data_IF_255368492103
#
_entry.id   IF_255368492103
#
_cell.length_a   1.000
_cell.length_b   1.000
_cell.length_c   1.000
_cell.angle_alpha   90.00
_cell.angle_beta   90.00
_cell.angle_gamma   90.00
#
_symmetry.space_group_name_H-M   'P 1'
#
loop_
_entity.id
_entity.type
_entity.pdbx_description
1 polymer ?
#
# COMPACT_ATOMS: atom_id res chain seq x y z
N UNK A 1 21.49 -7.24 13.44
CA UNK A 1 20.95 -8.85 14.12
C UNK A 1 19.57 -8.32 14.08
N UNK A 2 19.21 -8.84 15.55
CA UNK A 2 18.24 -8.24 16.06
C UNK A 2 17.06 -7.26 15.28
N UNK A 3 17.07 -6.14 14.84
CA UNK A 3 16.24 -5.39 13.26
C UNK A 3 16.22 -6.23 12.68
N UNK A 4 17.23 -7.27 11.89
CA UNK A 4 16.75 -7.91 11.16
C UNK A 4 15.76 -8.90 10.78
N UNK A 5 15.99 -9.53 11.90
CA UNK A 5 15.28 -10.41 12.41
C UNK A 5 13.69 -9.98 12.47
N UNK A 6 13.81 -9.30 13.34
CA UNK A 6 11.85 -8.41 13.22
C UNK A 6 11.70 -8.02 12.27
N UNK A 7 12.31 -7.53 10.86
CA UNK A 7 12.06 -7.27 9.99
C UNK A 7 11.35 -8.47 8.91
N UNK A 8 12.24 -9.92 9.33
CA UNK A 8 12.17 -10.89 8.50
C UNK A 8 11.01 -11.45 9.41
N UNK A 9 10.79 -11.60 10.51
CA UNK A 9 9.87 -12.30 10.96
C UNK A 9 8.56 -11.97 11.44
N UNK A 10 8.22 -10.61 11.65
CA UNK A 10 7.33 -9.73 11.98
C UNK A 10 6.89 -8.90 11.67
N UNK A 11 7.61 -8.03 10.52
CA UNK A 11 7.43 -7.20 9.61
C UNK A 11 7.06 -7.94 8.18
N UNK A 12 7.95 -8.67 7.45
CA UNK A 12 7.78 -9.01 6.20
C UNK A 12 6.79 -9.93 6.27
N UNK A 13 6.72 -11.44 7.06
CA UNK A 13 5.58 -12.42 7.03
C UNK A 13 4.57 -11.89 7.29
N UNK A 14 4.36 -10.59 8.22
CA UNK A 14 2.70 -10.12 8.30
C UNK A 14 2.65 -9.56 7.22
N UNK A 15 3.52 -8.37 6.94
CA UNK A 15 3.04 -7.53 5.41
C UNK A 15 2.83 -8.31 4.01
N UNK A 16 3.47 -9.48 3.74
CA UNK A 16 3.65 -9.57 2.42
C UNK A 16 2.53 -10.85 2.20
N UNK A 17 1.20 -11.06 2.89
CA UNK A 17 -0.02 -11.98 2.97
C UNK A 17 -1.00 -10.90 2.69
N UNK A 18 -0.49 -9.62 3.78
CA UNK A 18 -1.79 -8.51 3.53
C UNK A 18 -1.62 -7.76 2.36
N UNK A 19 -0.50 -7.91 2.08
CA UNK A 19 -0.25 -7.09 0.75
C UNK A 19 -1.01 -8.02 -0.49
N UNK A 20 -0.49 -9.15 -0.52
CA UNK A 20 -0.98 -10.27 -1.64
C UNK A 20 -3.05 -10.29 -1.48
N UNK A 21 -3.06 -10.37 -0.67
CA UNK A 21 -4.63 -10.10 -0.48
C UNK A 21 -5.12 -9.11 -0.97
N UNK A 22 -4.72 -7.69 -0.76
CA UNK A 22 -4.54 -6.91 -0.81
C UNK A 22 -5.53 -6.41 -2.34
N UNK A 23 -4.03 -7.01 -2.97
CA UNK A 23 -3.84 -6.98 -4.41
C UNK A 23 -5.11 -8.24 -5.42
N UNK A 24 -5.15 -9.34 -4.98
CA UNK A 24 -5.85 -10.63 -5.03
C UNK A 24 -7.52 -9.99 -5.18
N UNK A 25 -7.84 -8.89 -4.31
CA UNK A 25 -8.98 -8.19 -4.09
C UNK A 25 -9.25 -7.08 -4.73
N UNK A 26 -8.05 -6.31 -5.90
CA UNK A 26 -8.23 -5.47 -6.90
C UNK A 26 -8.24 -6.29 -8.18
N UNK A 27 -7.68 -7.18 -8.18
CA UNK A 27 -8.09 -8.04 -9.74
C UNK A 27 -9.36 -8.62 -9.66
N UNK A 28 -10.61 -8.56 -8.77
CA UNK A 28 -11.60 -8.31 -9.20
C UNK A 28 -12.16 -7.25 -10.21
N UNK A 29 -12.42 -6.02 -9.61
CA UNK A 29 -12.87 -5.05 -10.51
C UNK A 29 -11.72 -5.04 -11.59
N UNK A 30 -10.48 -5.23 -11.84
CA UNK A 30 -9.51 -5.48 -13.07
C UNK A 30 -9.97 -5.87 -14.37
N UNK A 31 -11.26 -6.83 -13.85
CA UNK A 31 -12.03 -7.58 -14.90
C UNK A 31 -13.04 -6.81 -15.81
N UNK A 32 -13.57 -5.58 -15.27
CA UNK A 32 -14.07 -4.43 -15.76
C UNK A 32 -13.69 -3.47 -16.91
N UNK A 33 -14.47 -3.78 -18.25
CA UNK A 33 -13.97 -3.15 -19.27
C UNK A 33 -14.00 -1.80 -19.37
N UNK A 34 -14.75 -1.07 -18.59
CA UNK A 34 -14.92 0.08 -18.46
C UNK A 34 -13.47 0.70 -17.62
N UNK A 35 -12.91 0.47 -17.18
CA UNK A 35 -11.55 0.74 -16.77
C UNK A 35 -10.54 1.34 -17.86
N UNK A 36 -10.28 2.58 -17.40
CA UNK A 36 -9.37 3.09 -18.98
C UNK A 36 -8.06 3.58 -18.41
N UNK A 37 -8.02 4.31 -17.08
CA UNK A 37 -6.71 4.67 -16.50
C UNK A 37 -6.05 3.74 -15.26
N UNK A 38 -4.89 3.83 -15.49
CA UNK A 38 -4.06 2.89 -13.89
C UNK A 38 -4.68 4.01 -12.82
N UNK A 39 -4.60 5.31 -13.17
CA UNK A 39 -5.23 6.00 -11.59
C UNK A 39 -6.36 5.46 -10.78
N UNK A 40 -7.63 4.88 -11.74
CA UNK A 40 -8.66 4.34 -11.08
C UNK A 40 -7.97 3.01 -10.62
N UNK A 41 -7.15 2.47 -10.94
CA UNK A 41 -7.14 1.07 -10.08
C UNK A 41 -6.22 1.45 -9.26
N UNK A 42 -5.83 2.56 -8.99
CA UNK A 42 -4.67 2.92 -7.51
C UNK A 42 -6.00 3.23 -6.83
N UNK A 43 -7.35 4.39 -7.12
CA UNK A 43 -8.62 4.51 -6.70
C UNK A 43 -9.17 3.32 -5.29
N UNK A 44 -9.26 2.49 -6.73
CA UNK A 44 -9.97 1.29 -5.59
C UNK A 44 -9.12 0.35 -4.66
N UNK A 45 -7.63 0.80 -5.28
CA UNK A 45 -6.66 0.27 -4.19
C UNK A 45 -6.85 1.29 -2.86
N UNK A 46 -7.07 2.29 -3.00
CA UNK A 46 -7.21 2.98 -1.33
C UNK A 46 -8.30 3.15 -0.88
N UNK A 47 -9.42 2.68 -1.71
CA UNK A 47 -10.71 2.43 -0.97
C UNK A 47 -10.63 1.16 -0.40
N UNK A 48 -10.46 0.13 -0.96
CA UNK A 48 -10.47 -1.12 -0.42
C UNK A 48 -9.46 -1.37 0.63
N UNK A 49 -8.27 -0.90 0.84
CA UNK A 49 -7.09 -0.38 2.11
C UNK A 49 -7.71 0.30 2.91
N UNK A 50 -8.26 1.05 2.84
CA UNK A 50 -9.25 1.94 4.09
C UNK A 50 -9.64 1.27 5.05
N UNK A 51 -10.49 0.12 4.50
CA UNK A 51 -11.28 -0.49 5.15
C UNK A 51 -10.31 -1.47 6.12
N UNK A 52 -9.61 -2.38 5.48
CA UNK A 52 -8.22 -3.18 6.09
C UNK A 52 -7.60 -2.06 6.99
N UNK A 53 -7.40 -1.02 6.61
CA UNK A 53 -6.64 -0.17 7.99
C UNK A 53 -7.53 0.46 9.08
N UNK A 54 -8.39 0.16 8.72
CA UNK A 54 -9.52 0.71 9.85
C UNK A 54 -9.69 -0.76 10.73
N UNK A 55 -9.98 -1.76 10.19
CA UNK A 55 -9.83 -3.17 10.71
C UNK A 55 -8.95 -3.30 11.57
N UNK A 56 -7.37 -2.94 10.72
CA UNK A 56 -6.09 -3.70 11.71
C UNK A 56 -6.35 -2.96 12.87
N UNK A 57 -6.44 -1.27 12.86
CA UNK A 57 -6.33 -0.52 13.64
C UNK A 57 -7.21 -0.54 14.96
N UNK A 58 -8.75 -1.23 14.87
CA UNK A 58 -9.63 -1.40 15.87
C UNK A 58 -8.99 -2.83 16.61
N UNK A 59 -8.13 -3.49 15.53
CA UNK A 59 -7.41 -4.70 16.42
C UNK A 59 -6.68 -4.43 17.21
N UNK A 60 -5.52 -3.56 17.03
CA UNK A 60 -5.36 -3.31 18.01
C UNK A 60 -5.09 -2.21 19.05
N UNK A 61 -6.13 -1.67 18.88
CA UNK A 61 -6.86 -0.76 20.42
C UNK A 61 -7.73 -1.95 21.36
N UNK A 62 -8.03 -3.46 20.79
CA UNK A 62 -8.06 -4.53 22.08
C UNK A 62 -7.01 -5.52 22.46
N UNK A 63 -5.79 -5.50 21.67
CA UNK A 63 -5.04 -6.39 22.14
C UNK A 63 -3.48 -5.43 22.17
N UNK A 64 -2.64 -4.67 21.36
CA UNK A 64 -1.79 -4.00 21.78
C UNK A 64 -1.58 -2.94 22.61
N UNK A 65 -2.13 -2.06 22.18
CA UNK A 65 -2.39 -0.46 22.96
C UNK A 65 -3.09 -0.54 23.89
N UNK A 66 -3.87 -1.62 24.66
CA UNK A 66 -4.49 -2.27 25.70
C UNK A 66 -3.03 -2.36 26.90
N UNK A 67 -2.63 -3.12 26.00
CA UNK A 67 -1.28 -3.82 26.73
C UNK A 67 0.01 -2.86 27.12
N UNK A 68 0.28 -1.71 25.92
CA UNK A 68 0.95 -0.98 26.34
C UNK A 68 0.87 0.31 27.00
N UNK A 69 -0.29 0.71 26.72
CA UNK A 69 -0.86 1.74 27.86
C UNK A 69 -0.66 1.80 28.98
N UNK A 70 0.17 3.08 29.85
CA UNK A 70 0.32 3.36 31.00
C UNK A 70 -0.78 4.47 31.25
N UNK A 71 -2.05 3.72 31.09
CA UNK A 71 -3.14 4.78 31.71
C UNK A 71 -4.38 5.25 30.74
N UNK A 72 -5.39 5.40 30.70
CA UNK A 72 -6.37 5.75 29.88
C UNK A 72 -5.97 7.07 28.89
N UNK A 73 -5.22 7.88 28.90
CA UNK A 73 -4.47 9.19 28.32
C UNK A 73 -4.08 8.81 27.48
N UNK A 74 -3.01 7.58 27.33
CA UNK A 74 -1.74 6.94 26.67
C UNK A 74 -2.85 6.33 25.98
N UNK A 75 -3.39 5.50 26.51
CA UNK A 75 -4.71 4.41 25.91
C UNK A 75 -5.15 5.35 24.62
N UNK A 76 -5.89 6.48 24.62
CA UNK A 76 -6.52 6.93 23.58
C UNK A 76 -6.00 7.66 22.77
N UNK A 77 -4.91 8.34 23.26
CA UNK A 77 -3.65 8.77 22.22
C UNK A 77 -3.24 7.96 21.43
N UNK A 78 -2.72 6.55 21.76
CA UNK A 78 -2.14 5.51 21.16
C UNK A 78 -3.43 5.00 19.97
N UNK A 79 -4.21 4.59 20.48
CA UNK A 79 -5.73 4.42 19.76
C UNK A 79 -6.04 5.75 18.42
N UNK A 80 -5.99 6.91 18.77
CA UNK A 80 -6.26 8.05 17.95
C UNK A 80 -5.25 8.41 16.74
N UNK A 81 -3.95 8.03 17.35
CA UNK A 81 -3.20 7.92 16.53
C UNK A 81 -2.51 6.93 15.38
N UNK A 82 -2.95 5.70 16.00
CA UNK A 82 -3.15 4.37 15.11
C UNK A 82 -4.29 4.51 13.88
N UNK A 83 -5.31 4.84 14.77
CA UNK A 83 -6.66 4.84 13.40
C UNK A 83 -6.68 6.38 12.61
N UNK A 84 -5.90 7.07 12.68
CA UNK A 84 -5.74 8.10 12.07
C UNK A 84 -4.31 7.99 11.11
N UNK A 85 -3.16 7.11 11.30
CA UNK A 85 -2.68 7.02 10.71
C UNK A 85 -2.17 6.01 9.39
N UNK A 86 -2.62 4.55 10.22
CA UNK A 86 -2.75 3.21 10.21
C UNK A 86 -3.65 2.92 8.09
N UNK A 87 -4.92 3.50 8.31
CA UNK A 87 -5.93 3.43 7.21
C UNK A 87 -5.21 4.31 6.65
N UNK A 88 -4.79 5.51 6.46
CA UNK A 88 -3.88 6.62 5.45
C UNK A 88 -3.04 6.00 4.90
N UNK A 89 -1.63 5.21 5.74
CA UNK A 89 -0.77 4.19 4.65
C UNK A 89 -1.33 2.74 4.45
N UNK A 90 -1.99 2.29 4.97
CA UNK A 90 -2.53 0.93 4.01
C UNK A 90 -3.15 1.74 2.78
N UNK A 91 -4.20 2.77 2.53
CA UNK A 91 -4.37 3.34 1.43
C UNK A 91 -3.59 3.62 0.39
N UNK A 92 -2.18 4.30 0.86
CA UNK A 92 -1.50 4.96 0.39
C UNK A 92 -0.14 3.59 -0.53
N UNK A 93 -0.48 2.80 0.49
CA UNK A 93 0.46 1.42 -0.41
C UNK A 93 -0.11 0.57 -1.02
N UNK A 94 -1.54 0.36 -1.07
CA UNK A 94 -2.30 -0.10 -1.87
C UNK A 94 -2.96 0.48 -2.93
N UNK A 95 -2.33 1.86 -3.05
CA UNK A 95 -2.65 3.20 -4.11
C UNK A 95 -1.62 2.68 -5.26
N UNK A 96 -0.44 2.60 -4.69
CA UNK A 96 0.61 2.34 -5.28
C UNK A 96 0.83 0.88 -6.05
N UNK A 97 0.43 0.10 -5.34
CA UNK A 97 0.04 -1.51 -6.05
C UNK A 97 -0.90 -1.35 -6.99
N UNK A 98 -2.29 -0.45 -6.36
CA UNK A 98 -3.34 -0.32 -8.00
C UNK A 98 -2.77 -0.01 -8.99
N UNK A 99 -2.06 1.19 -8.68
CA UNK A 99 -1.25 2.09 -9.88
C UNK A 99 -0.33 1.23 -10.60
N UNK A 100 0.38 0.12 -10.46
CA UNK A 100 1.19 -0.52 -11.04
C UNK A 100 0.56 -1.70 -11.77
N UNK A 101 -0.66 -2.39 -10.78
CA UNK A 101 -1.46 -3.16 -11.93
C UNK A 101 -2.82 -2.45 -12.45
N UNK A 102 -2.57 -1.39 -12.86
CA UNK A 102 -3.51 -0.71 -13.97
C UNK A 102 -2.56 -0.40 -15.00
N UNK A 103 -1.32 -0.26 -14.96
CA UNK A 103 -0.43 -0.55 -16.39
C UNK A 103 -0.34 -2.32 -16.87
N UNK A 104 -0.46 -2.92 -15.64
CA UNK A 104 -0.64 -4.44 -16.17
C UNK A 104 -1.48 -4.86 -16.84
N UNK A 105 -2.78 -4.35 -16.68
CA UNK A 105 -4.19 -4.76 -17.06
C UNK A 105 -4.45 -3.97 -18.76
N UNK A 106 -3.67 -2.31 -18.39
CA UNK A 106 -4.27 -1.54 -19.64
C UNK A 106 -3.24 -1.40 -20.61
N UNK A 107 -2.06 -1.89 -20.67
CA UNK A 107 -0.75 -1.97 -21.44
C UNK A 107 -0.22 -3.35 -21.80
N UNK A 108 -0.94 -4.31 -21.49
CA UNK A 108 -0.21 -5.47 -21.52
C UNK A 108 1.34 -5.78 -21.68
N UNK A 109 2.15 -4.83 -20.43
CA UNK A 109 3.25 -5.18 -20.57
C UNK A 109 3.79 -6.20 -19.90
N UNK A 110 5.44 -6.24 -19.76
CA UNK A 110 5.51 -8.04 -18.89
C UNK A 110 4.98 -8.01 -17.77
N UNK A 111 4.25 -8.82 -17.78
CA UNK A 111 3.13 -8.78 -16.37
C UNK A 111 4.30 -9.53 -15.39
N UNK A 112 5.45 -10.12 -15.39
CA UNK A 112 5.94 -10.52 -14.03
C UNK A 112 6.74 -9.36 -13.47
N UNK A 113 7.24 -8.17 -14.31
CA UNK A 113 7.87 -7.13 -13.80
C UNK A 113 7.23 -6.41 -12.71
N UNK A 114 5.98 -6.16 -13.23
CA UNK A 114 5.36 -5.40 -12.81
C UNK A 114 4.60 -5.91 -11.69
N UNK A 115 4.18 -7.11 -11.50
CA UNK A 115 3.67 -8.08 -10.58
C UNK A 115 4.80 -7.98 -9.11
N UNK A 116 5.50 -8.33 -9.88
CA UNK A 116 6.76 -8.32 -8.53
C UNK A 116 6.86 -6.72 -7.94
N UNK A 117 6.87 -5.89 -8.61
CA UNK A 117 7.22 -4.33 -7.50
C UNK A 117 5.65 -3.67 -7.42
N UNK A 118 4.89 -3.92 -8.09
CA UNK A 118 3.19 -3.95 -7.11
C UNK A 118 3.05 -4.60 -5.70
N UNK A 119 3.73 -5.65 -5.87
CA UNK A 119 3.67 -6.49 -4.18
C UNK A 119 5.33 -6.28 -3.33
N UNK A 120 6.00 -6.17 -3.83
CA UNK A 120 7.10 -5.76 -3.20
C UNK A 120 7.54 -4.47 -2.76
N UNK A 121 6.83 -3.45 -3.15
CA UNK A 121 7.01 -1.95 -2.78
C UNK A 121 6.18 -1.89 -1.71
N UNK A 122 4.43 -1.78 -1.58
CA UNK A 122 3.77 -2.10 -0.59
C UNK A 122 4.15 -2.67 0.79
N UNK A 123 5.09 -4.25 0.55
CA UNK A 123 5.35 -4.58 1.04
C UNK A 123 6.46 -4.51 2.12
N UNK A 124 7.33 -4.06 1.54
CA UNK A 124 8.88 -3.92 2.13
C UNK A 124 8.51 -2.52 2.61
N UNK A 125 7.91 -1.59 2.98
CA UNK A 125 7.14 -0.12 2.93
C UNK A 125 6.75 -0.67 4.26
N UNK A 126 5.41 -1.40 4.43
CA UNK A 126 4.81 -1.88 5.36
C UNK A 126 5.30 -2.50 6.38
N UNK A 127 6.47 -3.79 6.16
CA UNK A 127 7.61 -4.06 6.93
C UNK A 127 8.44 -3.54 7.74
N UNK A 128 8.86 -2.57 7.10
CA UNK A 128 9.53 -1.62 7.74
C UNK A 128 9.05 -0.13 8.58
N UNK A 129 7.56 -0.07 8.01
CA UNK A 129 6.81 0.66 8.87
C UNK A 129 6.52 -0.39 10.57
N UNK A 130 6.42 -1.58 10.32
CA UNK A 130 5.74 -1.91 11.13
C UNK A 130 7.41 -3.10 12.39
N UNK A 131 8.22 -2.68 11.50
CA UNK A 131 9.64 -2.99 11.96
C UNK A 131 10.02 -1.67 13.13
N UNK A 132 10.12 -0.65 12.35
CA UNK A 132 10.22 0.70 12.92
C UNK A 132 9.23 1.34 14.19
N UNK A 133 8.12 0.58 14.08
CA UNK A 133 6.41 1.36 14.65
C UNK A 133 7.21 2.22 15.97
N UNK A 134 6.84 2.95 16.40
CA UNK A 134 7.07 3.63 17.95
C UNK A 134 8.30 4.66 17.52
N UNK A 135 8.70 4.69 16.46
CA UNK A 135 10.17 5.61 16.14
C UNK A 135 9.68 6.72 15.30
N UNK A 136 11.16 7.51 15.44
CA UNK A 136 11.10 8.39 14.21
C UNK A 136 11.08 8.09 12.88
N UNK A 137 11.88 6.63 13.02
CA UNK A 137 11.82 5.90 11.69
C UNK A 137 10.46 5.85 11.06
N UNK A 138 9.73 5.64 11.70
CA UNK A 138 8.36 5.07 11.25
C UNK A 138 7.77 6.51 10.70
N UNK A 139 7.69 7.70 11.19
CA UNK A 139 6.97 8.75 10.52
C UNK A 139 7.61 9.38 9.73
N UNK A 140 9.01 9.34 9.53
CA UNK A 140 9.98 9.32 8.00
C UNK A 140 9.69 8.29 6.56
N UNK A 141 9.41 7.34 7.16
CA UNK A 141 8.66 6.10 6.27
C UNK A 141 7.45 6.50 5.35
N UNK A 142 6.68 7.03 6.48
CA UNK A 142 4.91 7.66 6.02
C UNK A 142 5.27 8.48 5.80
N UNK A 143 5.83 9.78 5.20
CA UNK A 143 6.08 10.74 5.12
C UNK A 143 6.89 10.05 3.50
N UNK A 144 7.59 9.62 3.18
CA UNK A 144 8.11 9.14 2.14
C UNK A 144 7.01 8.12 1.58
N UNK A 145 6.42 7.38 2.19
CA UNK A 145 5.17 6.72 1.12
C UNK A 145 4.45 7.42 0.55
N UNK A 146 3.55 8.50 1.27
CA UNK A 146 2.90 9.49 0.78
C UNK A 146 3.35 10.93 -0.31
N UNK A 147 5.19 10.95 -0.17
CA UNK A 147 5.74 11.71 -1.00
C UNK A 147 5.78 10.80 -2.39
N UNK A 148 6.20 9.28 -2.27
CA UNK A 148 6.34 8.11 -3.41
C UNK A 148 4.81 8.37 -4.59
N UNK A 149 3.75 7.92 -3.54
CA UNK A 149 2.33 8.13 -4.12
C UNK A 149 2.06 9.51 -4.59
N UNK A 150 2.40 9.89 -4.61
CA UNK A 150 2.01 12.00 -4.81
C UNK A 150 3.17 11.90 -6.08
N UNK A 151 4.10 11.74 -6.40
CA UNK A 151 5.13 11.76 -7.59
C UNK A 151 4.30 10.76 -8.66
N UNK A 152 4.24 9.48 -8.47
CA UNK A 152 3.36 8.53 -8.97
C UNK A 152 2.17 9.03 -9.75
N UNK A 153 1.52 9.75 -8.86
CA UNK A 153 0.12 10.14 -9.33
C UNK A 153 0.03 11.52 -9.89
N UNK A 154 1.14 12.29 -9.35
CA UNK A 154 1.07 13.33 -10.38
C UNK A 154 1.71 13.06 -11.97
N UNK A 155 2.68 11.96 -11.80
CA UNK A 155 2.93 11.86 -13.49
C UNK A 155 2.05 11.40 -14.35
N UNK A 156 1.13 10.81 -13.76
CA UNK A 156 -0.15 9.50 -14.55
C UNK A 156 -0.30 9.93 -15.82
N UNK A 157 -0.81 11.10 -16.05
CA UNK A 157 -1.12 11.42 -17.27
C UNK A 157 -0.07 11.71 -18.54
N UNK A 158 0.83 11.66 -18.21
CA UNK A 158 2.22 11.60 -19.17
C UNK A 158 2.78 10.26 -18.73
N UNK A 159 2.65 9.20 -17.86
CA UNK A 159 3.22 8.00 -18.52
C UNK A 159 2.14 7.23 -19.04
N UNK A 160 0.74 7.79 -19.40
CA UNK A 160 -0.65 7.47 -19.55
C UNK A 160 -0.21 7.56 -21.57
N UNK A 161 0.11 8.85 -21.64
CA UNK A 161 0.10 9.24 -22.61
C UNK A 161 1.75 8.15 -23.59
N UNK A 162 2.47 8.27 -22.97
CA UNK A 162 4.05 7.27 -23.32
C UNK A 162 3.50 5.75 -23.48
N UNK A 163 2.77 5.42 -22.32
CA UNK A 163 2.24 3.92 -22.60
C UNK A 163 1.60 3.94 -24.03
N UNK A 164 0.57 4.50 -24.19
CA UNK A 164 -0.65 4.54 -24.96
C UNK A 164 0.39 4.96 -26.58
N UNK A 165 1.12 5.64 -26.70
CA UNK A 165 1.85 5.99 -28.07
C UNK A 165 2.77 4.47 -27.99
N UNK A 166 3.04 3.90 -27.25
CA UNK A 166 3.85 2.61 -27.66
C UNK A 166 2.83 1.63 -27.48
N UNK A 167 2.27 1.18 -27.33
CA UNK A 167 1.15 0.14 -27.91
C UNK A 167 0.13 0.28 -28.84
N UNK A 168 0.34 1.38 -29.72
CA UNK A 168 -0.20 1.61 -30.79
C UNK A 168 0.93 1.31 -31.99
N UNK A 169 2.42 1.67 -31.65
CA UNK A 169 3.79 1.15 -32.46
C UNK A 169 3.37 -0.54 -32.51
N UNK A 170 3.08 -1.23 -31.49
CA UNK A 170 3.28 -2.47 -31.75
C UNK A 170 2.06 -3.15 -32.60
N UNK A 171 1.17 -2.54 -32.61
CA UNK A 171 -0.37 -2.88 -33.96
C UNK A 171 0.10 -2.54 -35.00
N UNK A 172 1.26 -1.89 -35.80
CA UNK A 172 1.46 -1.62 -37.14
C UNK A 172 2.56 -2.22 -37.44
#
# INVERSE_FOLDING_TARGET
RRHLERFMRFGLWSALPEELLKVFMLYVPSRRHDIKFPSTFAYYGMIYSLGFGIYEGMNYQMTVNFDLADGMEEYLFLNLLRLTTLPVLHAVWTGIAGFFLGFVFLHGQKKYYFVLVEVSIPSVLHALFNTFNHTVASLGLAIMSVLVFSLYFAKNDSLNFYFRQQSNRHKE
#
